data_IF_075494930412
#
_entry.id   IF_075494930412
#
_cell.length_a   1.000
_cell.length_b   1.000
_cell.length_c   1.000
_cell.angle_alpha   90.00
_cell.angle_beta   90.00
_cell.angle_gamma   90.00
#
_symmetry.space_group_name_H-M   'P 1'
#
loop_
_entity.id
_entity.type
_entity.pdbx_description
1 polymer ?
#
# COMPACT_ATOMS: atom_id res chain seq x y z
N UNK A 1 -7.50 6.42 1.82
CA UNK A 1 -8.06 7.22 0.86
C UNK A 1 -8.71 5.98 -0.12
N UNK A 2 -10.24 6.25 -0.09
CA UNK A 2 -11.15 5.35 -1.07
C UNK A 2 -10.87 5.53 -2.77
N UNK A 3 -10.03 4.52 -3.52
CA UNK A 3 -9.71 4.60 -4.68
C UNK A 3 -8.87 4.31 -5.07
N UNK A 4 -8.29 4.11 -6.20
CA UNK A 4 -7.07 4.67 -7.21
C UNK A 4 -6.75 6.40 -7.06
N UNK A 5 -5.39 6.29 -6.77
CA UNK A 5 -4.76 8.01 -6.60
C UNK A 5 -4.06 7.59 -7.93
N UNK A 6 -4.02 9.17 -8.31
CA UNK A 6 -2.93 8.83 -9.30
C UNK A 6 -1.89 9.45 -9.16
N UNK A 7 -0.55 8.97 -9.43
CA UNK A 7 0.87 9.37 -8.96
C UNK A 7 1.84 9.36 -10.31
N UNK A 8 2.90 10.28 -10.29
CA UNK A 8 4.13 9.49 -11.38
C UNK A 8 4.37 8.17 -11.49
N UNK A 9 3.91 7.35 -10.45
CA UNK A 9 4.84 6.41 -9.94
C UNK A 9 3.50 4.98 -9.99
N UNK A 10 2.73 5.37 -10.71
CA UNK A 10 1.94 4.50 -11.34
C UNK A 10 0.17 5.01 -10.42
N UNK A 11 -0.88 3.61 -10.43
CA UNK A 11 -1.93 4.31 -9.85
C UNK A 11 -2.21 3.15 -8.50
N UNK A 12 -1.46 3.61 -7.14
CA UNK A 12 -1.43 2.97 -5.98
C UNK A 12 -3.49 3.05 -5.39
N UNK A 13 -3.71 1.56 -5.22
CA UNK A 13 -5.41 1.44 -4.37
C UNK A 13 -5.26 1.35 -3.20
N UNK A 14 -5.92 2.38 -2.66
CA UNK A 14 -6.25 2.51 -1.11
C UNK A 14 -5.23 2.71 -0.30
N UNK A 15 -4.58 3.68 -1.06
CA UNK A 15 -2.56 3.77 0.19
C UNK A 15 -2.74 4.30 1.26
N UNK A 16 -1.97 3.71 2.04
CA UNK A 16 -1.82 4.20 3.39
C UNK A 16 -0.75 4.71 3.48
N UNK A 17 -0.32 6.20 3.86
CA UNK A 17 1.34 6.97 4.17
C UNK A 17 1.49 6.25 5.08
N UNK A 18 2.94 6.43 5.42
CA UNK A 18 4.31 5.79 6.09
C UNK A 18 4.88 7.41 6.24
N UNK A 19 5.13 7.90 7.61
CA UNK A 19 6.64 8.32 7.75
C UNK A 19 7.54 8.54 6.61
N UNK A 20 7.99 9.44 6.20
CA UNK A 20 9.16 9.48 5.24
C UNK A 20 8.81 9.45 3.67
N UNK A 21 7.58 9.22 3.49
CA UNK A 21 7.00 9.50 2.04
C UNK A 21 6.62 8.13 1.51
N UNK A 22 7.38 6.71 2.22
CA UNK A 22 6.51 5.42 1.71
C UNK A 22 4.91 5.63 2.20
N UNK A 23 4.19 4.26 1.20
CA UNK A 23 3.40 3.86 1.79
C UNK A 23 3.36 2.31 1.13
N UNK A 24 1.75 1.58 1.61
CA UNK A 24 1.68 0.52 1.85
C UNK A 24 0.44 1.05 0.88
N UNK A 25 0.53 -0.02 -0.26
CA UNK A 25 -0.72 0.09 -1.39
C UNK A 25 -1.29 -1.02 -1.94
N UNK A 26 -2.37 -1.21 -3.05
CA UNK A 26 -2.79 -2.64 -3.65
C UNK A 26 -2.37 -1.78 -4.87
N UNK A 27 -1.98 -3.17 -5.83
CA UNK A 27 -1.39 -2.94 -7.10
C UNK A 27 -1.51 -4.38 -7.67
N UNK A 28 -2.27 -4.26 -8.97
CA UNK A 28 -2.28 -5.46 -10.09
C UNK A 28 -0.74 -6.33 -10.33
N UNK A 29 0.01 -5.92 -9.86
CA UNK A 29 1.60 -6.84 -9.86
C UNK A 29 2.20 -6.36 -8.73
N UNK A 30 2.06 -7.72 -7.84
CA UNK A 30 3.50 -7.61 -7.10
C UNK A 30 4.32 -9.21 -7.29
N UNK A 31 5.43 -8.74 -7.85
CA UNK A 31 6.47 -10.12 -8.50
C UNK A 31 7.29 -10.19 -7.08
N UNK A 32 7.98 -11.77 -7.34
CA UNK A 32 8.76 -11.86 -6.14
C UNK A 32 10.19 -11.00 -5.50
N UNK A 33 10.05 -9.91 -6.63
CA UNK A 33 11.68 -8.96 -6.64
C UNK A 33 11.13 -7.99 -6.00
N UNK A 34 11.96 -7.06 -5.43
CA UNK A 34 11.97 -5.17 -5.13
C UNK A 34 11.82 -4.96 -6.48
N UNK A 35 10.48 -4.47 -7.02
CA UNK A 35 10.46 -3.22 -7.68
C UNK A 35 9.77 -1.75 -7.76
N UNK A 36 9.86 -1.57 -6.27
CA UNK A 36 8.40 -0.64 -6.08
C UNK A 36 10.22 0.62 -5.94
N UNK A 37 10.21 1.96 -6.20
CA UNK A 37 11.10 2.85 -5.52
C UNK A 37 10.39 3.20 -4.06
N UNK A 38 10.02 2.25 -3.13
CA UNK A 38 10.21 2.33 -1.57
C UNK A 38 8.61 2.37 -1.02
N UNK A 39 7.76 2.15 -2.15
CA UNK A 39 6.63 1.58 -1.41
C UNK A 39 6.24 0.10 -1.66
N UNK A 40 5.44 -0.47 -0.08
CA UNK A 40 5.50 -2.04 0.03
C UNK A 40 3.92 -2.09 -1.01
N UNK A 41 3.83 -3.02 -1.95
CA UNK A 41 2.39 -3.28 -2.92
C UNK A 41 2.08 -4.81 -2.31
N UNK A 42 0.88 -4.54 -2.00
CA UNK A 42 -0.31 -5.75 -2.08
C UNK A 42 -0.86 -5.72 -3.26
N UNK A 43 -1.43 -7.09 -3.32
CA UNK A 43 -2.41 -7.55 -4.31
C UNK A 43 -3.84 -6.31 -3.87
N UNK A 44 -4.70 -6.11 -4.55
CA UNK A 44 -6.12 -5.34 -4.65
C UNK A 44 -6.76 -6.24 -3.71
N UNK A 45 -7.10 -7.38 -3.77
CA UNK A 45 -7.76 -8.19 -2.91
C UNK A 45 -7.38 -8.41 -1.45
N UNK A 46 -5.61 -8.46 -1.30
CA UNK A 46 -5.40 -8.64 -0.17
C UNK A 46 -5.12 -7.19 0.72
N UNK A 47 -5.36 -5.79 0.01
CA UNK A 47 -5.50 -4.21 0.62
C UNK A 47 -7.02 -4.12 0.75
N UNK A 48 -7.79 -4.90 0.20
CA UNK A 48 -9.61 -4.60 0.66
C UNK A 48 -9.58 -5.46 1.71
N UNK A 49 -8.82 -7.06 2.01
CA UNK A 49 -9.50 -7.40 2.87
C UNK A 49 -8.68 -6.26 4.57
N UNK A 50 -7.63 -6.22 3.95
CA UNK A 50 -6.48 -5.33 5.28
C UNK A 50 -7.36 -4.34 5.47
N UNK A 51 -8.14 -3.34 4.68
CA UNK A 51 -9.27 -2.22 5.36
C UNK A 51 -10.78 -2.95 6.15
N UNK A 52 -10.69 -3.64 5.29
CA UNK A 52 -12.53 -4.63 5.91
C UNK A 52 -12.03 -4.90 6.89
N UNK A 53 -11.01 -5.76 7.44
CA UNK A 53 -10.89 -6.60 8.75
C UNK A 53 -9.96 -4.72 9.35
N UNK A 54 -10.17 -4.18 9.22
CA UNK A 54 -9.53 -2.89 9.83
C UNK A 54 -7.72 -3.31 10.56
N UNK A 55 -7.16 -4.02 9.70
CA UNK A 55 -5.92 -4.59 10.44
C UNK A 55 -4.79 -3.26 10.27
N UNK A 56 -5.14 -2.36 9.58
CA UNK A 56 -4.12 -1.24 9.12
C UNK A 56 -4.55 0.35 9.58
N UNK A 57 -5.30 0.62 10.79
CA UNK A 57 -5.96 1.08 11.55
C UNK A 57 -4.95 2.88 11.42
N UNK A 58 -5.83 3.70 11.56
CA UNK A 58 -4.90 5.27 11.53
C UNK A 58 -3.62 5.05 12.77
N UNK A 59 -2.72 5.29 12.86
CA UNK A 59 -1.57 5.12 13.52
C UNK A 59 -0.86 3.98 13.88
N UNK A 60 -1.25 2.81 13.36
CA UNK A 60 -0.59 1.37 13.40
C UNK A 60 0.86 1.82 13.52
N UNK A 61 1.48 1.09 14.01
CA UNK A 61 2.82 1.17 14.25
C UNK A 61 3.40 0.20 12.54
N UNK A 62 4.22 0.51 11.92
CA UNK A 62 5.11 0.16 10.62
C UNK A 62 6.12 0.05 10.99
N UNK A 63 6.69 -2.06 10.99
CA UNK A 63 8.46 -1.82 11.61
C UNK A 63 8.18 -2.47 9.93
N UNK A 64 10.03 -1.37 9.52
CA UNK A 64 10.58 -2.47 8.33
C UNK A 64 11.84 -2.09 8.80
N UNK A 65 11.99 -3.86 8.57
CA UNK A 65 13.44 -4.58 8.89
C UNK A 65 14.11 -5.08 7.69
#
# INVERSE_FOLDING_TARGET
MDGFGVSPLGEPWRSQHLVGGAAIHGSWSVPATPVSHGCARLFIEAMDWVWATNQMPLVRLVLVY
#
